data_IF_617189312483
#
_entry.id   IF_617189312483
#
_cell.length_a   1.000
_cell.length_b   1.000
_cell.length_c   1.000
_cell.angle_alpha   90.00
_cell.angle_beta   90.00
_cell.angle_gamma   90.00
#
_symmetry.space_group_name_H-M   'P 1'
#
loop_
_entity.id
_entity.type
_entity.pdbx_description
1 polymer ?
#
# COMPACT_ATOMS: atom_id res chain seq x y z
N UNK A 1 12.95 32.14 -32.37
CA UNK A 1 12.52 31.12 -30.95
C UNK A 1 12.67 29.50 -30.82
N UNK A 2 13.27 29.61 -29.93
CA UNK A 2 13.67 27.96 -29.32
C UNK A 2 12.79 27.34 -28.93
N UNK A 3 11.79 26.78 -28.94
CA UNK A 3 11.14 26.10 -27.93
C UNK A 3 11.60 24.61 -27.46
N UNK A 4 11.75 24.64 -26.34
CA UNK A 4 12.39 23.31 -25.42
C UNK A 4 10.88 22.71 -24.84
N UNK A 5 10.62 21.33 -25.29
CA UNK A 5 9.37 20.73 -25.40
C UNK A 5 9.47 20.01 -23.99
N UNK A 6 8.86 20.20 -23.44
CA UNK A 6 8.41 20.14 -21.98
C UNK A 6 7.99 18.39 -21.93
N UNK A 7 8.58 17.47 -21.58
CA UNK A 7 8.28 15.85 -21.54
C UNK A 7 7.29 16.17 -20.16
N UNK A 8 5.83 16.39 -20.33
CA UNK A 8 4.86 16.21 -19.77
C UNK A 8 4.60 14.86 -19.58
N UNK A 9 5.44 13.92 -19.82
CA UNK A 9 5.74 12.20 -18.54
C UNK A 9 4.27 12.41 -18.33
N UNK A 10 3.45 11.32 -18.47
CA UNK A 10 2.19 10.49 -17.69
C UNK A 10 2.95 10.44 -16.27
N UNK A 11 2.18 11.21 -15.11
CA UNK A 11 2.32 11.29 -14.26
C UNK A 11 2.68 10.08 -13.59
N UNK A 12 3.46 9.82 -12.93
CA UNK A 12 4.06 8.63 -12.03
C UNK A 12 2.88 8.46 -10.84
N UNK A 13 2.40 7.19 -10.91
CA UNK A 13 1.60 6.96 -9.96
C UNK A 13 2.42 7.90 -8.46
N UNK A 14 1.90 7.55 -7.10
CA UNK A 14 2.34 7.03 -6.14
C UNK A 14 3.85 6.09 -5.67
N UNK A 15 4.75 6.33 -5.78
CA UNK A 15 6.15 5.48 -5.90
C UNK A 15 6.99 5.41 -4.29
N UNK A 16 7.77 4.45 -4.11
CA UNK A 16 8.26 4.58 -2.88
C UNK A 16 9.50 5.87 -3.58
N UNK A 17 10.22 6.16 -4.67
CA UNK A 17 11.29 6.45 -5.23
C UNK A 17 10.48 8.11 -5.31
N UNK A 18 9.31 8.33 -5.55
CA UNK A 18 9.04 9.92 -5.73
C UNK A 18 8.30 10.17 -4.35
N UNK A 19 8.56 9.54 -3.21
CA UNK A 19 8.04 9.54 -1.67
C UNK A 19 8.78 10.85 -0.95
N UNK A 20 8.94 11.84 -0.99
CA UNK A 20 9.83 12.73 0.12
C UNK A 20 9.50 12.58 1.73
N UNK A 21 10.70 11.67 2.27
CA UNK A 21 10.42 11.25 3.60
C UNK A 21 10.30 12.03 4.64
N UNK A 22 11.67 13.28 4.33
CA UNK A 22 11.88 14.16 5.29
C UNK A 22 11.45 13.35 7.09
N UNK A 23 10.56 14.19 7.75
CA UNK A 23 10.44 13.39 8.83
C UNK A 23 9.76 11.75 9.30
N UNK A 24 9.22 11.40 8.19
CA UNK A 24 8.42 10.00 7.84
C UNK A 24 9.75 8.96 7.53
N UNK A 25 10.90 9.42 7.42
CA UNK A 25 11.95 8.22 7.33
C UNK A 25 11.72 7.19 7.90
N UNK A 26 11.89 6.63 8.73
CA UNK A 26 11.86 5.41 9.54
C UNK A 26 10.68 4.92 9.15
N UNK A 27 9.05 5.56 8.79
CA UNK A 27 8.71 4.35 8.35
C UNK A 27 8.55 4.17 7.01
N UNK A 28 9.28 4.86 5.97
CA UNK A 28 9.35 4.53 4.46
C UNK A 28 10.91 3.61 4.95
N UNK A 29 11.68 3.89 5.16
CA UNK A 29 12.53 2.97 5.59
C UNK A 29 12.18 1.19 5.55
N UNK A 30 11.43 1.29 6.55
CA UNK A 30 10.61 0.09 7.26
C UNK A 30 9.48 -0.71 6.27
N UNK A 31 9.21 0.39 5.37
CA UNK A 31 7.99 -0.03 4.08
C UNK A 31 9.33 -0.85 3.11
N UNK A 32 10.45 -0.03 2.75
CA UNK A 32 11.54 -0.64 1.90
C UNK A 32 11.95 -1.77 2.15
N UNK A 33 12.09 -2.09 3.51
CA UNK A 33 13.20 -2.61 4.02
C UNK A 33 11.83 -3.78 4.16
N UNK A 34 10.89 -4.03 4.16
CA UNK A 34 9.51 -5.09 4.20
C UNK A 34 8.99 -5.43 2.73
N UNK A 35 9.39 -4.34 1.65
CA UNK A 35 9.51 -5.08 0.25
C UNK A 35 10.34 -5.79 -0.07
N UNK A 36 11.32 -5.54 0.18
CA UNK A 36 12.63 -6.88 -0.02
C UNK A 36 13.17 -6.02 -1.11
N UNK A 37 14.08 -7.12 -1.57
CA UNK A 37 14.79 -6.64 -3.22
C UNK A 37 14.27 -7.74 -4.47
N UNK A 38 12.96 -8.58 -4.03
CA UNK A 38 12.40 -8.71 -5.14
C UNK A 38 12.49 -10.36 -5.25
N UNK A 39 11.52 -11.24 -5.20
CA UNK A 39 11.27 -12.75 -5.26
C UNK A 39 9.88 -12.77 -4.87
N UNK A 40 9.08 -14.08 -5.38
CA UNK A 40 8.00 -14.55 -5.19
C UNK A 40 8.00 -15.02 -4.15
N UNK A 41 9.29 -15.89 -3.35
CA UNK A 41 9.10 -16.35 -2.25
C UNK A 41 9.80 -15.85 -0.88
N UNK A 42 10.16 -14.35 -1.01
CA UNK A 42 11.17 -14.05 0.22
C UNK A 42 9.96 -13.75 1.00
N UNK A 43 10.34 -14.63 2.29
CA UNK A 43 9.35 -14.74 3.26
C UNK A 43 9.47 -12.95 3.82
N UNK A 44 8.33 -12.44 3.65
CA UNK A 44 7.99 -10.88 4.21
C UNK A 44 7.84 -10.90 6.00
N UNK A 45 7.63 -10.12 6.71
CA UNK A 45 7.83 -10.33 8.22
C UNK A 45 6.56 -10.53 8.41
N UNK A 46 5.76 -11.41 8.77
CA UNK A 46 4.24 -11.52 9.30
C UNK A 46 3.60 -10.42 10.06
N UNK A 47 4.46 -9.60 10.65
CA UNK A 47 3.97 -8.36 11.35
C UNK A 47 3.07 -7.10 10.92
N UNK A 48 1.93 -6.99 11.00
CA UNK A 48 1.15 -6.00 9.95
C UNK A 48 1.79 -4.70 10.29
N UNK A 49 1.65 -3.73 9.48
CA UNK A 49 2.27 -2.10 9.82
C UNK A 49 0.87 -1.61 9.89
N UNK A 50 1.01 -0.67 10.91
CA UNK A 50 0.13 0.36 11.53
C UNK A 50 0.49 1.88 11.16
N UNK A 51 0.20 2.97 9.78
CA UNK A 51 0.53 3.42 10.05
C UNK A 51 -0.50 4.76 10.30
N UNK A 52 -0.22 5.92 10.97
CA UNK A 52 -0.84 7.07 11.75
C UNK A 52 -0.32 8.37 11.63
N UNK A 53 -1.32 9.39 11.75
CA UNK A 53 -0.37 10.81 11.81
C UNK A 53 -1.74 11.47 11.10
N UNK A 54 -1.57 13.01 11.16
CA UNK A 54 -2.50 14.22 10.38
C UNK A 54 -2.50 13.73 8.89
N UNK A 55 -3.96 14.54 8.66
CA UNK A 55 -3.51 14.52 7.29
C UNK A 55 -2.82 14.97 6.62
N UNK A 56 -2.26 15.05 5.08
CA UNK A 56 -1.42 15.48 4.39
C UNK A 56 0.31 14.87 5.00
N UNK A 57 -0.07 13.84 5.66
CA UNK A 57 1.35 13.13 6.28
C UNK A 57 2.03 12.36 5.29
N UNK A 58 1.35 11.93 4.30
CA UNK A 58 1.43 10.88 3.24
C UNK A 58 1.28 9.45 3.06
N UNK A 59 0.08 8.86 4.01
CA UNK A 59 0.01 7.66 4.47
C UNK A 59 -0.55 7.01 3.16
N UNK A 60 -1.68 7.54 2.46
CA UNK A 60 -2.28 7.05 1.51
C UNK A 60 -1.28 6.67 -0.06
N UNK A 61 0.35 8.04 0.31
CA UNK A 61 0.88 7.49 -0.68
C UNK A 61 1.91 6.85 -0.91
N UNK A 62 2.30 5.96 0.41
CA UNK A 62 3.17 5.14 0.91
C UNK A 62 2.37 3.89 0.57
N UNK A 63 1.16 3.74 1.19
CA UNK A 63 -0.13 2.58 0.63
C UNK A 63 -0.04 2.52 -0.60
N UNK A 64 -0.23 3.04 -1.51
CA UNK A 64 0.31 3.38 -2.94
C UNK A 64 1.44 2.63 -3.74
N UNK A 65 2.34 3.67 -2.95
CA UNK A 65 3.74 3.01 -3.44
C UNK A 65 4.44 1.52 -3.02
N UNK A 66 3.56 0.96 -2.20
CA UNK A 66 4.01 -0.18 -1.69
C UNK A 66 2.82 -1.24 -2.61
N UNK A 67 1.88 -0.98 -3.00
CA UNK A 67 1.24 -1.45 -3.97
C UNK A 67 1.67 -1.86 -5.19
N UNK A 68 2.36 -0.52 -5.63
CA UNK A 68 2.62 -0.34 -7.04
C UNK A 68 4.34 -1.24 -7.05
N UNK A 69 5.32 -0.97 -5.83
CA UNK A 69 6.56 -1.88 -5.42
C UNK A 69 5.84 -3.53 -5.65
N UNK A 70 4.49 -3.67 -4.94
CA UNK A 70 4.21 -4.97 -5.11
C UNK A 70 3.90 -5.88 -6.58
N UNK A 71 3.36 -4.91 -7.25
CA UNK A 71 2.59 -5.28 -8.87
C UNK A 71 3.90 -4.75 -9.45
N UNK A 72 4.75 -4.51 -9.30
CA UNK A 72 6.02 -4.65 -10.41
C UNK A 72 6.96 -5.71 -9.80
N UNK A 73 6.91 -6.55 -8.80
CA UNK A 73 7.09 -7.83 -8.51
C UNK A 73 5.97 -9.19 -9.28
N UNK A 74 5.06 -8.43 -10.53
CA UNK A 74 3.84 -9.74 -10.22
C UNK A 74 3.45 -9.76 -8.98
N UNK A 75 3.31 -10.00 -8.20
CA UNK A 75 2.31 -9.74 -6.98
C UNK A 75 0.76 -9.24 -7.20
N UNK A 76 -0.05 -9.37 -6.77
CA UNK A 76 -1.37 -8.66 -6.55
C UNK A 76 -1.85 -8.90 -4.70
N UNK A 77 -2.57 -7.26 -4.43
CA UNK A 77 -3.35 -7.13 -3.27
C UNK A 77 -4.33 -7.46 -3.10
N UNK A 78 -4.94 -7.43 -1.97
CA UNK A 78 -6.16 -6.33 -1.76
C UNK A 78 -5.89 -5.42 -1.51
N UNK A 79 -6.90 -4.07 -1.80
CA UNK A 79 -7.17 -3.08 -1.27
C UNK A 79 -8.68 -3.12 -0.71
N UNK A 80 -8.83 -2.28 0.38
CA UNK A 80 -9.33 -1.98 0.96
C UNK A 80 -9.57 -0.01 1.45
N UNK A 81 -10.51 1.01 0.88
CA UNK A 81 -10.67 1.84 0.86
C UNK A 81 -12.26 1.96 1.92
N UNK A 82 -12.49 3.69 3.10
CA UNK A 82 -13.71 4.11 3.01
C UNK A 82 -14.65 4.28 1.96
N UNK A 83 -14.12 4.20 0.32
CA UNK A 83 -15.04 4.45 -0.36
C UNK A 83 -16.01 2.71 -1.09
N UNK A 84 -15.31 1.57 -0.86
CA UNK A 84 -15.76 0.63 -0.89
C UNK A 84 -16.87 0.27 -0.25
N UNK A 85 -17.92 0.12 -0.90
CA UNK A 85 -19.04 0.09 0.45
C UNK A 85 -19.37 -1.87 0.63
N UNK A 86 -19.13 -2.86 -0.34
CA UNK A 86 -19.54 -3.99 -0.58
C UNK A 86 -18.15 -4.82 -0.47
N UNK A 87 -17.10 -5.02 0.32
CA UNK A 87 -15.69 -5.36 -0.10
C UNK A 87 -16.00 -6.71 -0.71
N UNK A 88 -14.92 -7.36 -1.40
CA UNK A 88 -14.90 -8.77 -1.62
C UNK A 88 -14.46 -9.37 -0.25
N UNK A 89 -14.74 -10.85 -0.61
CA UNK A 89 -14.07 -12.13 0.18
C UNK A 89 -12.50 -11.78 0.20
N UNK A 90 -11.70 -12.14 1.29
CA UNK A 90 -10.39 -12.35 0.91
C UNK A 90 -10.27 -13.51 -0.19
N UNK A 91 -9.09 -13.26 -0.79
CA UNK A 91 -8.08 -14.03 -2.43
C UNK A 91 -7.15 -14.59 -1.35
N UNK A 92 -6.64 -15.98 -1.70
CA UNK A 92 -5.38 -16.71 -1.45
C UNK A 92 -4.25 -16.34 -2.41
N UNK A 93 -4.88 -15.60 -3.35
CA UNK A 93 -4.13 -15.33 -4.49
C UNK A 93 -2.87 -13.65 -4.24
N UNK A 94 -3.43 -12.77 -2.76
CA UNK A 94 -3.02 -11.83 -2.42
C UNK A 94 -1.67 -12.12 -1.74
N UNK A 95 -1.06 -11.18 -2.11
CA UNK A 95 0.47 -11.15 -1.31
C UNK A 95 0.60 -9.99 -0.12
N UNK A 96 -0.42 -9.36 0.13
CA UNK A 96 -0.46 -8.49 0.82
C UNK A 96 -1.90 -8.04 0.85
N UNK A 97 -2.45 -7.75 1.87
CA UNK A 97 -3.89 -6.52 2.27
C UNK A 97 -3.25 -5.40 2.60
N UNK A 98 -4.21 -4.17 1.56
CA UNK A 98 -3.71 -2.88 2.43
C UNK A 98 -4.74 -1.99 1.95
N UNK A 99 -5.12 -1.84 3.65
CA UNK A 99 -5.99 -0.98 4.35
C UNK A 99 -6.05 0.46 4.23
N UNK A 100 -6.91 1.70 3.67
CA UNK A 100 -6.79 2.91 3.88
C UNK A 100 -7.87 3.59 4.36
N UNK A 101 -7.29 4.66 5.28
CA UNK A 101 -8.54 5.25 5.98
C UNK A 101 -9.65 4.65 7.03
N UNK A 102 -8.90 3.72 7.56
CA UNK A 102 -9.31 2.66 8.51
C UNK A 102 -10.68 3.41 9.29
N UNK A 103 -10.15 4.59 9.55
CA UNK A 103 -10.79 5.01 10.92
C UNK A 103 -12.33 5.49 10.63
N UNK A 104 -12.70 5.24 9.12
CA UNK A 104 -13.86 5.96 8.21
C UNK A 104 -14.46 4.64 8.24
N UNK A 105 -13.70 3.15 8.09
CA UNK A 105 -14.97 1.97 8.26
C UNK A 105 -16.10 1.54 8.60
N UNK A 106 -17.75 1.78 8.05
CA UNK A 106 -18.29 1.19 8.42
C UNK A 106 -18.22 -0.46 9.09
N UNK A 107 -19.42 -0.43 9.90
CA UNK A 107 -19.56 -2.21 10.03
C UNK A 107 -19.10 -2.83 9.59
N UNK A 108 -19.61 -2.71 7.92
CA UNK A 108 -19.25 -4.07 7.13
C UNK A 108 -18.01 -3.86 6.36
N UNK A 109 -17.34 -2.67 6.54
CA UNK A 109 -16.05 -2.70 6.24
C UNK A 109 -15.24 -2.88 7.14
N UNK A 110 -15.23 -2.64 8.16
CA UNK A 110 -14.82 -3.50 9.32
C UNK A 110 -14.72 -4.68 9.38
N UNK A 111 -15.88 -5.27 9.50
CA UNK A 111 -15.69 -7.09 9.10
C UNK A 111 -14.98 -7.46 8.65
N UNK A 112 -15.29 -7.43 7.49
CA UNK A 112 -14.00 -7.53 5.81
C UNK A 112 -13.01 -7.09 6.12
N UNK A 113 -12.39 -6.24 6.72
CA UNK A 113 -11.10 -5.48 7.19
C UNK A 113 -10.65 -6.78 8.23
N UNK A 114 -11.01 -6.69 8.72
CA UNK A 114 -10.83 -8.30 10.06
C UNK A 114 -10.85 -9.44 9.45
N UNK A 115 -11.90 -10.22 8.66
CA UNK A 115 -11.34 -11.10 8.17
C UNK A 115 -9.87 -11.02 7.43
N UNK A 116 -10.12 -10.11 6.26
CA UNK A 116 -8.75 -9.98 5.51
C UNK A 116 -7.49 -10.02 6.51
N UNK A 117 -7.30 -9.46 7.73
CA UNK A 117 -6.12 -9.54 8.45
C UNK A 117 -6.06 -10.64 8.96
N UNK A 118 -7.27 -11.35 9.60
CA UNK A 118 -7.16 -12.75 10.12
C UNK A 118 -6.13 -13.97 8.83
N UNK A 119 -6.98 -14.28 7.99
CA UNK A 119 -6.41 -14.43 6.52
C UNK A 119 -5.30 -14.77 5.63
N UNK A 120 -5.17 -13.43 6.42
CA UNK A 120 -3.52 -12.83 5.56
C UNK A 120 -2.50 -13.31 6.71
N UNK A 121 -2.37 -13.44 7.66
CA UNK A 121 -1.99 -14.39 8.85
C UNK A 121 -1.28 -15.66 8.87
N UNK A 122 -2.74 -16.31 8.10
CA UNK A 122 -2.38 -17.46 8.66
C UNK A 122 -2.11 -18.45 6.72
N UNK A 123 -1.52 -17.72 5.81
CA UNK A 123 -0.99 -18.34 5.19
C UNK A 123 0.70 -18.41 5.08
#
# INVERSE_FOLDING_TARGET
>A
MKQIALDIGLSTGPTMQNFFPGPNRPAWEHLNLWLGRGGAQAARSPVPTYLWGASGSGKTHLLKAVREALREQGAVVGWLDAGMQEPPAFSEAWAAVLLDDVHLFTAVQQQAAFNWFVHAQTL
#
